data_IF_835704288184
#
_entry.id   IF_835704288184
#
_cell.length_a   1.000
_cell.length_b   1.000
_cell.length_c   1.000
_cell.angle_alpha   90.00
_cell.angle_beta   90.00
_cell.angle_gamma   90.00
#
_symmetry.space_group_name_H-M   'P 1'
#
loop_
_entity.id
_entity.type
_entity.pdbx_description
1 polymer ?
#
# COMPACT_ATOMS: atom_id res chain seq x y z
N UNK A 1 6.08 -23.36 25.91
CA UNK A 1 5.82 -23.12 24.26
C UNK A 1 6.44 -22.44 23.41
N UNK A 2 6.28 -21.10 23.68
CA UNK A 2 6.88 -20.26 22.74
C UNK A 2 8.58 -19.81 22.39
N UNK A 3 9.11 -20.58 23.69
CA UNK A 3 10.99 -20.32 23.56
C UNK A 3 11.35 -21.50 22.58
N UNK A 4 10.70 -22.47 22.85
CA UNK A 4 11.20 -24.02 22.58
C UNK A 4 11.07 -24.13 21.21
N UNK A 5 9.99 -22.93 20.44
CA UNK A 5 10.19 -23.07 18.88
C UNK A 5 11.14 -22.34 18.09
N UNK A 6 11.19 -21.07 18.95
CA UNK A 6 12.66 -20.35 18.29
C UNK A 6 13.98 -20.63 18.41
N UNK A 7 14.31 -22.09 18.94
CA UNK A 7 15.87 -22.75 19.32
C UNK A 7 15.77 -23.77 18.02
N UNK A 8 15.10 -24.25 17.25
CA UNK A 8 15.07 -25.34 17.39
C UNK A 8 15.54 -25.49 15.91
N UNK A 9 15.61 -24.73 15.07
CA UNK A 9 15.18 -24.92 13.72
C UNK A 9 15.49 -24.82 12.31
N UNK A 10 16.13 -23.55 12.20
CA UNK A 10 17.07 -23.35 10.91
C UNK A 10 18.44 -23.19 10.56
N UNK A 11 18.77 -23.47 11.42
CA UNK A 11 20.16 -23.43 12.04
C UNK A 11 21.23 -24.26 10.59
N UNK A 12 21.05 -25.08 10.04
CA UNK A 12 21.47 -25.88 8.97
C UNK A 12 21.45 -25.15 7.25
N UNK A 13 20.41 -24.18 7.37
CA UNK A 13 20.19 -23.81 5.70
C UNK A 13 20.43 -21.93 6.00
N UNK A 14 19.91 -21.83 7.20
CA UNK A 14 20.11 -20.31 7.07
C UNK A 14 20.49 -19.75 9.08
N UNK A 15 22.05 -20.49 8.87
CA UNK A 15 23.52 -19.80 9.97
C UNK A 15 23.44 -18.22 9.86
N UNK A 16 23.69 -18.03 11.42
CA UNK A 16 24.31 -16.42 11.78
C UNK A 16 25.13 -15.71 10.74
N UNK A 17 25.83 -16.34 9.87
CA UNK A 17 26.65 -15.79 9.06
C UNK A 17 25.69 -15.31 7.82
N UNK A 18 24.58 -16.41 7.24
CA UNK A 18 23.86 -15.96 6.13
C UNK A 18 22.87 -14.95 6.82
N UNK A 19 22.08 -15.24 8.11
CA UNK A 19 21.09 -14.01 8.21
C UNK A 19 21.99 -12.82 8.10
N UNK A 20 23.31 -12.12 9.32
CA UNK A 20 24.04 -11.51 8.79
C UNK A 20 23.99 -10.45 8.01
N UNK A 21 24.61 -11.28 6.63
CA UNK A 21 24.44 -10.68 5.32
C UNK A 21 23.35 -10.98 4.46
N UNK A 22 21.85 -10.95 4.81
CA UNK A 22 20.49 -11.26 4.40
C UNK A 22 19.97 -9.73 5.36
N UNK A 23 21.10 -9.15 6.00
CA UNK A 23 20.63 -7.79 7.11
C UNK A 23 19.76 -6.97 5.82
N UNK A 24 18.67 -5.84 6.34
CA UNK A 24 17.93 -5.01 5.72
C UNK A 24 19.01 -3.87 4.98
N UNK A 25 20.08 -3.31 5.94
CA UNK A 25 21.17 -2.60 5.56
C UNK A 25 21.78 -3.07 3.90
N UNK A 26 22.35 -4.48 4.25
CA UNK A 26 22.82 -5.03 2.84
C UNK A 26 22.06 -5.23 1.81
N UNK A 27 20.36 -5.11 1.97
CA UNK A 27 19.66 -5.49 0.89
C UNK A 27 19.48 -4.39 0.45
N UNK A 28 19.28 -3.03 1.13
CA UNK A 28 18.94 -1.65 0.52
C UNK A 28 20.54 -1.44 -0.29
N UNK A 29 22.20 -1.70 0.51
CA UNK A 29 22.32 -1.24 -0.16
C UNK A 29 23.05 -1.87 -1.78
N UNK A 30 22.18 -3.07 -1.78
CA UNK A 30 22.38 -4.01 -3.54
C UNK A 30 21.08 -3.21 -3.78
N UNK A 31 19.95 -2.74 -3.50
CA UNK A 31 18.96 -1.90 -4.01
C UNK A 31 19.41 -0.12 -4.95
N UNK A 32 20.54 0.50 -3.69
CA UNK A 32 20.47 1.70 -3.90
C UNK A 32 21.83 1.44 -5.21
N UNK A 33 22.36 0.60 -5.25
CA UNK A 33 23.50 0.56 -6.40
C UNK A 33 23.03 0.19 -8.16
N UNK A 34 21.45 -0.05 -7.64
CA UNK A 34 21.13 -0.01 -9.06
C UNK A 34 19.78 1.56 -9.56
N UNK A 35 19.38 1.50 -8.08
CA UNK A 35 18.74 2.82 -8.53
C UNK A 35 19.26 4.48 -8.44
N UNK A 36 20.82 4.25 -8.24
CA UNK A 36 21.31 5.49 -7.84
C UNK A 36 21.40 6.65 -9.42
N UNK A 37 21.68 5.52 -10.38
CA UNK A 37 21.75 6.18 -11.51
C UNK A 37 20.61 6.79 -12.15
N UNK A 38 19.03 6.42 -11.53
CA UNK A 38 18.11 7.14 -11.78
C UNK A 38 17.48 7.94 -11.34
N UNK A 39 17.53 7.99 -10.05
CA UNK A 39 17.76 9.24 -9.55
C UNK A 39 18.70 10.41 -9.07
N UNK A 40 17.68 11.59 -9.00
CA UNK A 40 18.41 12.82 -8.49
C UNK A 40 18.74 12.85 -7.19
N UNK A 41 20.11 13.48 -6.77
CA UNK A 41 20.43 13.31 -5.56
C UNK A 41 19.70 13.60 -4.38
N UNK A 42 18.60 14.49 -4.92
CA UNK A 42 17.47 14.70 -3.78
C UNK A 42 16.60 13.59 -3.31
N UNK A 43 15.91 13.28 -4.74
CA UNK A 43 15.33 11.46 -4.55
C UNK A 43 16.04 10.78 -3.62
N UNK A 44 17.46 10.72 -4.40
CA UNK A 44 18.28 9.59 -3.54
C UNK A 44 18.32 9.77 -2.27
N UNK A 45 18.55 11.10 -1.61
CA UNK A 45 18.82 11.38 -0.35
C UNK A 45 17.27 11.25 0.31
N UNK A 46 15.86 11.42 0.41
CA UNK A 46 14.85 11.21 0.64
C UNK A 46 14.99 9.83 0.39
N UNK A 47 14.98 8.92 -0.39
CA UNK A 47 15.16 7.44 -0.26
C UNK A 47 16.00 6.81 0.85
N UNK A 48 16.73 7.42 0.92
CA UNK A 48 18.02 6.99 1.99
C UNK A 48 17.48 7.55 3.49
N UNK A 49 17.11 8.37 3.68
CA UNK A 49 16.02 9.01 4.82
C UNK A 49 14.79 8.38 5.26
N UNK A 50 14.09 7.51 4.05
CA UNK A 50 13.18 6.34 4.49
C UNK A 50 13.59 5.17 5.05
N UNK A 51 14.90 4.45 4.28
CA UNK A 51 15.96 3.76 4.56
C UNK A 51 16.27 3.50 6.19
N UNK A 52 17.17 5.31 6.27
CA UNK A 52 17.03 5.51 8.11
C UNK A 52 16.34 4.88 8.83
N UNK A 53 15.38 5.27 8.40
CA UNK A 53 13.87 4.95 9.40
C UNK A 53 13.58 3.98 9.75
N UNK A 54 13.60 3.09 8.60
CA UNK A 54 13.54 1.66 8.53
C UNK A 54 14.42 0.69 8.97
N UNK A 55 15.81 0.78 9.49
CA UNK A 55 16.79 0.51 9.51
C UNK A 55 17.18 0.63 11.13
N UNK A 56 16.03 1.66 11.78
CA UNK A 56 16.03 1.44 13.53
C UNK A 56 14.95 0.45 14.51
N UNK A 57 14.48 -0.03 13.56
CA UNK A 57 13.53 -0.70 13.57
C UNK A 57 14.00 -2.33 13.33
N UNK A 58 15.00 -2.57 12.51
CA UNK A 58 15.52 -3.43 12.18
C UNK A 58 16.45 -3.98 13.38
N UNK A 59 15.70 -4.64 14.96
CA UNK A 59 16.29 -5.31 15.72
C UNK A 59 17.80 -6.19 15.54
N UNK A 60 18.60 -6.29 16.28
CA UNK A 60 19.75 -7.49 16.52
C UNK A 60 19.74 -8.03 15.19
N UNK A 61 20.14 -7.75 13.93
CA UNK A 61 20.10 -8.48 12.15
C UNK A 61 18.86 -9.17 12.42
N UNK A 62 17.62 -8.94 12.86
CA UNK A 62 16.72 -9.66 12.82
C UNK A 62 15.96 -9.46 11.12
N UNK A 63 16.05 -10.17 10.33
CA UNK A 63 15.62 -10.20 8.81
C UNK A 63 14.14 -10.26 8.74
N UNK A 64 13.26 -11.01 9.80
CA UNK A 64 11.83 -11.23 10.07
C UNK A 64 11.70 -10.51 11.00
N UNK A 65 10.21 -10.26 11.24
CA UNK A 65 9.51 -9.35 12.47
C UNK A 65 8.30 -10.83 12.64
N UNK A 66 8.17 -10.99 14.06
CA UNK A 66 7.18 -12.01 14.44
C UNK A 66 5.98 -11.74 14.29
N UNK A 67 5.54 -12.72 13.94
CA UNK A 67 3.74 -12.95 13.57
C UNK A 67 2.87 -11.95 14.86
N UNK A 68 3.73 -12.18 15.58
CA UNK A 68 2.73 -11.53 17.34
C UNK A 68 3.27 -9.83 17.41
N UNK A 69 4.32 -9.16 16.12
CA UNK A 69 4.68 -7.73 16.44
C UNK A 69 3.84 -7.19 15.78
N UNK A 70 3.22 -5.87 16.98
CA UNK A 70 2.36 -4.52 16.62
C UNK A 70 2.96 -4.07 15.68
N UNK A 71 2.83 -3.87 14.52
CA UNK A 71 3.38 -3.12 13.48
C UNK A 71 2.94 -1.47 13.82
N UNK A 72 1.27 -1.40 14.61
CA UNK A 72 0.82 0.00 14.52
C UNK A 72 1.45 0.40 15.60
N UNK A 73 2.37 0.14 16.40
CA UNK A 73 3.06 0.66 17.52
C UNK A 73 4.32 2.04 16.59
N UNK A 74 4.27 1.36 15.40
CA UNK A 74 5.40 2.26 14.27
C UNK A 74 5.07 3.46 13.31
N UNK A 75 3.63 3.47 13.60
CA UNK A 75 2.60 4.30 12.88
C UNK A 75 2.85 5.90 13.29
N UNK A 76 2.98 5.90 14.53
CA UNK A 76 3.48 7.52 15.20
C UNK A 76 4.54 8.08 14.88
N UNK A 77 5.95 7.50 14.93
CA UNK A 77 7.04 7.63 14.27
C UNK A 77 7.09 7.24 12.77
N UNK A 78 6.03 6.91 12.54
CA UNK A 78 6.42 6.99 11.21
C UNK A 78 5.60 8.56 10.53
N UNK A 79 5.61 8.43 10.78
CA UNK A 79 3.84 10.09 11.21
C UNK A 79 4.96 11.23 11.31
N UNK A 80 5.43 11.00 12.67
CA UNK A 80 6.61 12.26 13.03
C UNK A 80 8.09 12.56 12.06
N UNK A 81 8.23 11.28 11.28
CA UNK A 81 9.30 11.85 10.18
C UNK A 81 8.65 12.31 9.02
N UNK A 82 7.28 12.04 9.09
CA UNK A 82 6.35 13.25 7.79
C UNK A 82 6.39 12.51 6.88
N UNK A 83 6.03 10.90 6.99
CA UNK A 83 5.93 9.54 5.67
C UNK A 83 4.81 9.03 5.29
N UNK A 84 3.92 9.76 6.34
CA UNK A 84 2.13 9.56 6.07
C UNK A 84 1.59 9.97 5.11
N UNK A 85 1.50 11.63 5.17
CA UNK A 85 0.87 12.05 4.44
C UNK A 85 1.58 13.61 3.59
N UNK A 86 0.89 13.85 2.71
CA UNK A 86 0.92 15.01 1.31
C UNK A 86 0.98 16.29 2.30
N UNK A 87 0.46 16.29 3.76
CA UNK A 87 0.24 17.66 4.40
C UNK A 87 0.78 18.28 5.34
N UNK A 88 2.38 17.94 5.07
CA UNK A 88 3.35 18.80 5.84
C UNK A 88 3.56 20.45 6.11
N UNK A 89 2.21 20.58 5.30
CA UNK A 89 2.85 22.12 5.85
C UNK A 89 2.14 22.39 7.04
N UNK A 90 1.92 21.60 7.47
CA UNK A 90 1.46 22.02 9.15
C UNK A 90 3.02 22.03 10.08
N UNK A 91 3.85 22.51 9.71
CA UNK A 91 4.98 23.13 10.39
C UNK A 91 6.23 22.23 10.97
N UNK A 92 6.41 20.83 10.51
CA UNK A 92 6.95 20.32 11.56
C UNK A 92 8.29 19.23 10.75
N UNK A 93 8.31 19.81 9.47
CA UNK A 93 9.85 19.30 8.35
C UNK A 93 10.43 19.58 7.60
N UNK A 94 11.44 20.30 8.29
CA UNK A 94 12.40 20.83 7.65
C UNK A 94 13.13 19.67 6.29
N UNK A 95 12.52 19.29 5.18
CA UNK A 95 12.56 19.05 4.21
C UNK A 95 13.57 19.69 2.98
N UNK A 96 14.94 19.75 2.40
CA UNK A 96 15.03 20.07 1.51
C UNK A 96 14.10 19.49 0.14
N UNK A 97 13.35 18.59 0.26
CA UNK A 97 12.64 17.70 -0.86
C UNK A 97 11.09 17.68 -0.59
N UNK A 98 10.51 18.24 -1.65
CA UNK A 98 9.05 17.88 -1.29
C UNK A 98 8.86 16.11 -0.84
N UNK A 99 8.35 15.84 0.19
CA UNK A 99 7.88 14.57 0.32
C UNK A 99 6.05 13.87 -0.65
N UNK A 100 6.30 14.92 -1.12
CA UNK A 100 4.32 15.18 -1.78
C UNK A 100 4.92 14.41 -3.23
N UNK A 101 3.63 13.75 -3.65
CA UNK A 101 3.77 13.34 -4.88
C UNK A 101 3.84 11.81 -5.28
N UNK A 102 3.75 11.71 -6.42
CA UNK A 102 3.95 10.25 -6.93
C UNK A 102 5.45 9.40 -6.62
N UNK A 103 6.05 10.01 -7.32
CA UNK A 103 7.89 9.96 -6.98
C UNK A 103 7.89 9.82 -5.68
N UNK A 104 7.83 10.66 -4.67
CA UNK A 104 8.27 10.19 -3.38
C UNK A 104 7.27 9.45 -2.54
N UNK A 105 6.29 8.71 -3.01
CA UNK A 105 4.90 8.11 -2.30
C UNK A 105 6.22 6.82 -3.03
N UNK A 106 6.48 6.27 -4.10
CA UNK A 106 7.08 5.36 -4.79
C UNK A 106 8.61 4.86 -4.10
N UNK A 107 9.55 6.07 -3.74
CA UNK A 107 10.76 5.35 -2.94
C UNK A 107 10.03 5.41 -1.68
N UNK A 108 9.35 5.96 -1.37
CA UNK A 108 8.74 5.60 0.36
C UNK A 108 8.76 4.06 0.43
N UNK A 109 7.43 3.89 -0.63
CA UNK A 109 6.82 2.65 -0.16
C UNK A 109 8.24 1.72 -0.68
N UNK A 110 8.82 1.38 -1.88
CA UNK A 110 10.10 0.68 -1.86
C UNK A 110 11.36 0.61 -0.85
N UNK A 111 11.14 1.65 0.06
CA UNK A 111 11.59 1.56 1.34
C UNK A 111 11.13 0.38 2.12
N UNK A 112 10.07 0.88 2.66
CA UNK A 112 9.25 -0.17 3.94
C UNK A 112 8.64 -0.98 3.37
N UNK A 113 8.31 -1.66 2.06
CA UNK A 113 8.39 -3.02 1.26
C UNK A 113 9.67 -4.29 1.67
N UNK A 114 10.04 -3.24 1.35
CA UNK A 114 11.83 -4.32 1.43
C UNK A 114 11.88 -4.56 3.19
N UNK A 115 11.39 -3.47 3.94
CA UNK A 115 11.26 -3.66 5.46
C UNK A 115 10.33 -4.59 6.07
N UNK A 116 8.94 -4.11 5.62
CA UNK A 116 7.79 -5.11 6.34
C UNK A 116 6.79 -4.32 5.28
N UNK A 117 6.57 -5.65 4.80
CA UNK A 117 5.26 -5.45 3.38
C UNK A 117 3.86 -5.19 4.01
N UNK A 118 3.32 -5.78 5.55
CA UNK A 118 2.18 -5.64 6.20
C UNK A 118 2.43 -4.20 7.11
N UNK A 119 3.78 -3.21 6.96
CA UNK A 119 3.72 -2.63 7.65
C UNK A 119 3.46 -0.99 6.84
N UNK A 120 4.06 -1.66 5.67
CA UNK A 120 3.77 -1.04 4.41
C UNK A 120 1.88 -0.89 4.17
N UNK A 121 1.50 -1.95 4.01
CA UNK A 121 0.30 -2.04 3.82
C UNK A 121 -0.62 -0.88 5.09
N UNK A 122 -0.22 -1.53 6.12
CA UNK A 122 -1.23 -0.67 7.27
C UNK A 122 -0.78 0.83 7.09
N UNK A 123 0.41 1.20 6.64
CA UNK A 123 0.71 2.91 6.15
C UNK A 123 0.17 3.36 4.89
N UNK A 124 -0.05 2.27 4.10
CA UNK A 124 -1.06 3.00 3.14
C UNK A 124 -2.48 3.31 2.83
N UNK A 125 -2.46 1.82 3.90
CA UNK A 125 -4.28 2.12 4.36
C UNK A 125 -4.42 3.71 5.04
N UNK A 126 -3.49 4.12 5.82
CA UNK A 126 -4.05 5.26 5.90
C UNK A 126 -3.88 6.49 5.42
N UNK A 127 -2.96 6.16 4.45
CA UNK A 127 -2.81 7.49 3.24
C UNK A 127 -3.81 7.31 2.43
N UNK A 128 -4.05 6.22 1.93
CA UNK A 128 -5.50 7.05 1.39
C UNK A 128 -6.77 7.01 2.28
N UNK A 129 -7.09 7.19 3.42
CA UNK A 129 -8.03 7.82 4.11
C UNK A 129 -7.94 9.31 4.31
N UNK A 130 -6.39 9.62 4.38
CA UNK A 130 -5.72 10.64 4.21
C UNK A 130 -6.28 11.65 2.93
N UNK A 131 -6.37 11.35 1.77
CA UNK A 131 -7.05 11.84 0.35
C UNK A 131 -8.24 12.37 0.44
N UNK A 132 -9.04 11.61 1.11
CA UNK A 132 -10.79 12.66 0.81
C UNK A 132 -10.67 13.40 1.42
N UNK A 133 -9.60 13.61 3.13
CA UNK A 133 -10.51 14.92 3.91
C UNK A 133 -9.37 15.66 3.51
N UNK A 134 -8.04 15.65 2.35
CA UNK A 134 -7.20 16.47 1.50
C UNK A 134 -7.95 17.55 1.38
N UNK A 135 -8.94 16.47 0.01
CA UNK A 135 -9.71 17.39 -1.12
C UNK A 135 -10.99 17.88 -0.22
N UNK A 136 -11.34 17.49 1.12
CA UNK A 136 -12.70 17.83 1.34
C UNK A 136 -12.73 18.55 2.86
N UNK A 137 -11.52 19.07 3.36
CA UNK A 137 -11.55 19.68 4.45
C UNK A 137 -12.19 20.79 4.88
N UNK A 138 -12.17 21.79 3.99
CA UNK A 138 -13.32 23.02 3.84
C UNK A 138 -12.90 23.97 4.92
N UNK A 139 -11.67 23.72 5.46
CA UNK A 139 -11.42 24.03 6.98
C UNK A 139 -12.32 24.17 8.21
N UNK A 140 -13.08 23.16 7.88
CA UNK A 140 -13.57 22.65 8.98
C UNK A 140 -13.13 21.66 10.19
N UNK A 141 -12.66 22.60 11.66
CA UNK A 141 -12.20 22.00 12.51
C UNK A 141 -11.76 20.60 12.51
N UNK A 142 -13.44 19.87 13.14
CA UNK A 142 -12.99 18.51 13.03
C UNK A 142 -12.29 17.74 11.44
N UNK A 143 -12.69 18.14 10.90
CA UNK A 143 -11.89 17.56 8.87
C UNK A 143 -10.44 17.36 9.65
N UNK A 144 -10.00 18.91 9.80
CA UNK A 144 -8.72 19.17 9.94
C UNK A 144 -8.29 18.80 11.30
N UNK A 145 -8.58 18.12 12.70
CA UNK A 145 -8.21 17.35 13.35
C UNK A 145 -7.86 15.67 12.85
N UNK A 146 -9.07 15.39 12.28
CA UNK A 146 -8.72 14.01 11.62
C UNK A 146 -7.89 13.83 11.14
N UNK A 147 -7.47 14.75 10.00
CA UNK A 147 -6.17 15.22 8.89
C UNK A 147 -4.76 14.67 9.82
N UNK A 148 -5.01 15.80 10.49
CA UNK A 148 -3.75 16.09 11.70
C UNK A 148 -3.62 14.62 12.50
N UNK A 149 -4.51 14.30 12.79
CA UNK A 149 -4.74 12.87 13.61
C UNK A 149 -3.55 11.74 12.87
N UNK A 150 -4.33 11.52 11.45
CA UNK A 150 -3.40 10.91 10.50
C UNK A 150 -2.38 10.64 9.98
N UNK A 151 -2.06 12.22 9.92
CA UNK A 151 -0.66 12.76 9.05
C UNK A 151 0.15 12.50 9.82
N UNK A 152 0.08 12.37 11.36
CA UNK A 152 1.34 13.08 12.52
C UNK A 152 1.13 11.23 12.93
N UNK A 153 0.69 10.44 12.50
CA UNK A 153 0.79 8.86 13.16
C UNK A 153 -0.08 8.81 14.17
N UNK A 154 -0.89 9.72 14.87
CA UNK A 154 -1.55 9.55 16.63
C UNK A 154 -2.75 8.93 16.16
N UNK A 155 -2.77 8.33 15.14
CA UNK A 155 -4.27 7.73 14.63
C UNK A 155 -3.72 6.63 13.32
N UNK A 156 -3.76 5.85 12.76
CA UNK A 156 -4.60 5.19 11.83
C UNK A 156 -5.90 5.36 11.32
N UNK A 157 -5.69 5.63 10.10
CA UNK A 157 -6.96 5.80 9.36
C UNK A 157 -7.71 4.25 8.86
N UNK A 158 -8.46 4.55 8.33
CA UNK A 158 -9.64 3.32 7.63
C UNK A 158 -10.04 3.97 6.18
N UNK A 159 -10.27 3.16 5.09
CA UNK A 159 -11.02 3.74 4.28
C UNK A 159 -12.44 2.80 3.33
N UNK A 160 -13.49 2.63 4.22
CA UNK A 160 -14.40 1.82 4.07
C UNK A 160 -15.06 1.66 2.64
N UNK A 161 -14.92 0.92 1.86
CA UNK A 161 -15.59 0.92 0.33
C UNK A 161 -16.38 -0.06 0.07
N UNK A 162 -15.80 -1.67 0.61
CA UNK A 162 -16.31 -2.68 -0.34
C UNK A 162 -17.35 -3.53 1.04
N UNK A 163 -18.24 -4.35 -0.14
CA UNK A 163 -19.12 -4.47 0.85
C UNK A 163 -19.10 -6.04 1.18
N UNK A 164 -19.82 -7.04 1.83
CA UNK A 164 -19.73 -8.24 2.08
C UNK A 164 -20.35 -8.76 0.13
N UNK A 165 -21.33 -8.30 -0.36
CA UNK A 165 -21.93 -7.98 -1.87
C UNK A 165 -21.36 -7.63 -2.71
N UNK A 166 -20.80 -6.73 -2.74
CA UNK A 166 -20.02 -5.42 -3.24
C UNK A 166 -19.13 -5.74 -3.68
N UNK A 167 -17.98 -5.97 -3.62
CA UNK A 167 -16.72 -5.82 -3.80
C UNK A 167 -15.74 -5.30 -5.58
N UNK A 168 -16.11 -6.07 -6.52
CA UNK A 168 -15.76 -5.37 -7.78
C UNK A 168 -17.07 -4.14 -8.38
N UNK A 169 -17.45 -4.18 -8.02
CA UNK A 169 -19.04 -3.47 -8.16
C UNK A 169 -19.07 -2.36 -7.10
N UNK A 170 -17.91 -1.46 -6.77
CA UNK A 170 -18.05 -0.85 -5.79
C UNK A 170 -18.97 0.87 -5.51
N UNK A 171 -19.54 0.92 -6.69
CA UNK A 171 -20.24 1.81 -7.02
C UNK A 171 -21.51 1.90 -7.08
N UNK A 172 -22.24 0.52 -6.65
CA UNK A 172 -23.54 0.22 -6.46
C UNK A 172 -23.73 -0.40 -5.13
N UNK A 173 -23.39 0.49 -4.53
CA UNK A 173 -23.77 0.42 -3.05
C UNK A 173 -24.50 0.22 -2.29
N UNK A 174 -24.97 -0.85 -1.33
CA UNK A 174 -25.99 -1.01 -0.48
C UNK A 174 -26.30 -0.12 1.07
N UNK A 175 -24.76 -0.13 1.54
CA UNK A 175 -25.19 0.85 2.32
C UNK A 175 -25.60 2.27 2.56
N UNK A 176 -26.83 2.20 3.16
CA UNK A 176 -27.23 3.72 2.86
C UNK A 176 -26.60 4.88 3.93
N UNK A 177 -27.34 5.66 3.24
CA UNK A 177 -26.98 7.17 3.93
C UNK A 177 -28.36 8.21 4.02
N UNK A 178 -29.77 8.05 5.35
CA UNK A 178 -30.35 8.63 5.05
C UNK A 178 -30.89 10.02 5.72
N UNK A 179 -30.68 11.12 5.02
CA UNK A 179 -30.92 12.95 5.98
C UNK A 179 -31.98 13.05 6.31
N UNK A 180 -31.47 13.18 7.43
CA UNK A 180 -32.67 14.17 8.55
C UNK A 180 -32.74 15.11 8.79
N UNK A 181 -34.25 15.98 9.36
CA UNK A 181 -34.27 17.06 9.41
C UNK A 181 -33.31 17.86 9.64
N UNK A 182 -32.55 18.02 10.30
CA UNK A 182 -31.55 18.75 10.64
C UNK A 182 -29.90 18.75 10.55
N UNK A 183 -30.64 18.14 9.06
CA UNK A 183 -28.76 18.10 8.04
C UNK A 183 -28.02 16.89 8.57
N UNK A 184 -28.05 15.78 9.37
CA UNK A 184 -27.17 14.60 10.04
C UNK A 184 -27.81 14.01 8.47
N UNK A 185 -26.83 12.72 9.14
CA UNK A 185 -27.38 11.74 8.42
C UNK A 185 -27.18 10.08 8.99
N UNK A 186 -28.15 9.28 8.59
CA UNK A 186 -28.03 8.00 9.51
C UNK A 186 -27.44 6.82 8.35
N UNK A 187 -26.66 6.45 8.85
CA UNK A 187 -25.88 5.45 8.08
C UNK A 187 -26.19 4.02 8.41
N UNK A 188 -26.40 2.95 7.49
CA UNK A 188 -27.39 1.37 7.80
C UNK A 188 -26.51 0.90 6.97
N UNK A 189 -25.78 -0.07 7.15
CA UNK A 189 -25.70 -1.39 6.36
C UNK A 189 -23.94 -2.25 7.13
N UNK A 190 -22.93 -2.53 5.64
CA UNK A 190 -21.95 -3.34 6.02
C UNK A 190 -20.97 -3.15 5.27
N UNK A 191 -19.57 -3.09 5.61
CA UNK A 191 -18.30 -2.97 4.69
C UNK A 191 -17.67 -4.11 5.56
N UNK A 192 -16.31 -4.43 4.42
CA UNK A 192 -15.44 -5.39 5.15
C UNK A 192 -13.96 -5.35 4.35
N UNK A 193 -13.19 -6.16 5.23
CA UNK A 193 -12.18 -6.31 4.32
C UNK A 193 -11.45 -4.77 4.47
N UNK A 194 -11.49 -4.21 5.17
CA UNK A 194 -11.03 -2.48 5.73
C UNK A 194 -9.51 -2.93 6.37
N UNK A 195 -8.47 -2.20 5.65
CA UNK A 195 -7.41 -2.40 6.53
C UNK A 195 -7.60 -0.96 7.54
N UNK A 196 -6.90 -1.39 8.50
CA UNK A 196 -6.94 -0.46 9.76
C UNK A 196 -8.06 -0.71 10.94
N UNK A 197 -9.62 -1.23 10.17
CA UNK A 197 -10.42 -0.38 10.87
C UNK A 197 -10.61 -0.61 12.08
N UNK A 198 -10.20 -2.22 13.17
CA UNK A 198 -10.10 -2.29 14.20
C UNK A 198 -8.94 -1.61 14.80
N UNK A 199 -8.13 -0.80 14.45
CA UNK A 199 -7.28 0.15 14.85
C UNK A 199 -7.63 1.28 14.87
N UNK A 200 -8.38 1.87 13.98
CA UNK A 200 -8.61 3.35 13.33
C UNK A 200 -9.49 4.17 14.34
N UNK A 201 -9.45 5.45 14.53
CA UNK A 201 -10.11 6.38 15.51
C UNK A 201 -10.80 7.36 13.99
N UNK A 202 -9.93 7.15 13.08
CA UNK A 202 -11.25 7.83 12.30
C UNK A 202 -11.41 6.84 10.60
N UNK A 203 -12.46 6.97 9.94
CA UNK A 203 -12.63 6.25 9.27
C UNK A 203 -13.67 7.03 8.13
N UNK A 204 -13.01 7.14 6.68
CA UNK A 204 -13.83 7.62 5.77
C UNK A 204 -14.99 6.18 5.08
N UNK A 205 -16.05 6.88 4.97
CA UNK A 205 -17.31 5.32 4.74
C UNK A 205 -17.68 5.88 3.56
N UNK A 206 -17.79 5.26 2.55
CA UNK A 206 -18.74 5.49 1.54
C UNK A 206 -19.89 5.05 1.68
N UNK A 207 -21.24 5.68 1.19
CA UNK A 207 -22.44 5.20 1.71
C UNK A 207 -23.31 5.64 0.29
N UNK A 208 -24.61 5.47 0.02
CA UNK A 208 -25.81 5.83 -0.64
C UNK A 208 -26.91 6.43 -0.05
N UNK A 209 -27.68 7.52 -0.89
CA UNK A 209 -29.14 7.40 -0.65
C UNK A 209 -30.11 7.25 -1.45
N UNK A 210 -30.10 6.44 -2.12
CA UNK A 210 -30.10 5.34 -3.00
C UNK A 210 -29.32 4.16 -2.99
N UNK A 211 -30.03 2.57 -2.92
CA UNK A 211 -29.37 1.44 -2.99
C UNK A 211 -29.20 1.80 -4.50
N UNK A 212 -27.85 0.81 -4.87
CA UNK A 212 -27.70 0.62 -6.27
C UNK A 212 -27.79 1.85 -6.74
N UNK A 213 -27.35 3.16 -6.25
CA UNK A 213 -27.13 4.26 -6.96
C UNK A 213 -26.27 5.09 -7.26
N UNK A 214 -24.86 4.69 -7.75
CA UNK A 214 -23.79 5.22 -7.53
C UNK A 214 -24.04 6.56 -7.97
N UNK A 215 -24.98 7.32 -8.27
CA UNK A 215 -24.82 8.77 -8.64
C UNK A 215 -25.72 9.23 -7.00
N UNK A 216 -26.03 8.81 -6.29
CA UNK A 216 -26.77 9.04 -4.46
C UNK A 216 -25.64 8.41 -3.98
N UNK A 217 -24.30 8.29 -4.54
CA UNK A 217 -23.17 8.19 -3.24
C UNK A 217 -22.58 8.94 -2.54
N UNK A 218 -22.42 9.20 -1.32
CA UNK A 218 -21.51 9.86 -0.30
C UNK A 218 -20.49 9.49 0.17
N UNK A 219 -19.67 10.19 0.81
CA UNK A 219 -18.29 9.64 1.49
C UNK A 219 -18.29 10.68 2.93
N UNK A 220 -18.00 9.74 4.05
CA UNK A 220 -18.32 10.46 5.33
C UNK A 220 -17.13 10.23 6.20
N UNK A 221 -16.77 11.31 6.88
CA UNK A 221 -16.03 11.36 7.88
C UNK A 221 -16.67 10.72 9.34
N UNK A 222 -15.88 9.07 9.78
CA UNK A 222 -16.43 9.01 11.22
C UNK A 222 -15.70 8.66 11.97
N UNK A 223 -16.07 8.98 13.30
CA UNK A 223 -15.61 8.75 14.15
C UNK A 223 -15.88 7.51 14.99
N UNK A 224 -14.93 6.39 14.91
CA UNK A 224 -15.39 4.96 15.00
C UNK A 224 -15.45 4.63 16.48
N UNK A 225 -15.55 5.73 17.38
CA UNK A 225 -16.01 5.61 18.77
C UNK A 225 -18.01 6.00 19.35
N UNK A 226 -18.59 6.08 18.06
CA UNK A 226 -19.77 6.63 17.99
C UNK A 226 -20.64 5.52 18.34
N UNK A 227 -21.95 5.23 18.53
CA UNK A 227 -22.91 4.61 18.84
C UNK A 227 -23.24 4.33 17.47
N UNK A 228 -23.49 2.46 17.08
CA UNK A 228 -24.02 2.54 15.85
C UNK A 228 -22.52 2.12 14.89
N UNK A 229 -21.20 2.69 15.15
CA UNK A 229 -20.63 1.92 14.58
C UNK A 229 -19.99 0.44 15.38
N UNK A 230 -20.05 -0.94 14.95
CA UNK A 230 -20.03 -1.53 15.43
C UNK A 230 -18.62 -2.27 14.62
N UNK A 231 -17.54 -2.54 14.70
CA UNK A 231 -16.25 -3.15 13.71
C UNK A 231 -15.80 -4.67 14.58
N UNK A 232 -15.69 -5.57 14.00
CA UNK A 232 -14.91 -7.33 14.08
C UNK A 232 -13.57 -7.46 13.21
N UNK A 233 -12.71 -7.77 13.76
CA UNK A 233 -11.73 -7.99 13.17
C UNK A 233 -11.62 -9.02 11.94
N UNK A 234 -11.44 -9.16 10.82
CA UNK A 234 -11.38 -10.13 9.82
C UNK A 234 -9.75 -11.16 10.02
N UNK A 235 -9.96 -11.74 10.22
CA UNK A 235 -8.33 -11.94 10.66
C UNK A 235 -7.86 -12.94 8.94
N UNK A 236 -6.50 -12.52 8.44
CA UNK A 236 -6.46 -13.27 6.80
C UNK A 236 -4.59 -13.75 7.39
N UNK A 237 -4.68 -15.12 7.28
CA UNK A 237 -3.52 -15.81 8.02
C UNK A 237 -2.37 -15.49 7.00
N UNK A 238 -2.67 -15.05 5.67
CA UNK A 238 -1.32 -14.64 4.70
C UNK A 238 -0.83 -12.51 4.90
N UNK A 239 -1.42 -12.63 5.84
CA UNK A 239 -1.06 -10.70 7.14
C UNK A 239 -1.65 -10.88 7.98
N UNK A 240 -1.03 -11.67 8.89
CA UNK A 240 -1.29 -11.75 10.31
C UNK A 240 -1.34 -10.84 10.90
N UNK A 241 -0.38 -9.48 10.93
CA UNK A 241 0.06 -8.36 11.36
C UNK A 241 -1.21 -7.48 11.05
N UNK A 242 -2.01 -7.38 9.92
CA UNK A 242 -2.58 -6.46 9.69
C UNK A 242 -4.11 -6.81 10.07
N UNK A 243 -4.65 -5.62 10.95
CA UNK A 243 -5.72 -5.83 10.70
C UNK A 243 -6.87 -4.96 10.33
N UNK A 244 -7.48 -6.30 9.48
CA UNK A 244 -8.88 -5.75 8.79
C UNK A 244 -10.29 -5.80 9.20
N UNK A 245 -11.10 -5.05 9.07
CA UNK A 245 -12.66 -4.89 9.65
C UNK A 245 -13.60 -5.99 8.84
N UNK A 246 -14.79 -6.06 9.77
CA UNK A 246 -16.17 -5.87 9.20
C UNK A 246 -16.72 -4.87 9.90
N UNK A 247 -16.95 -4.01 9.15
CA UNK A 247 -17.83 -2.43 9.86
C UNK A 247 -19.30 -2.91 9.79
N UNK A 248 -20.13 -2.48 10.97
CA UNK A 248 -21.54 -2.87 11.25
C UNK A 248 -21.83 -1.62 11.53
N UNK A 249 -23.11 -0.94 10.39
CA UNK A 249 -23.14 0.35 10.67
C UNK A 249 -24.99 0.24 10.86
N UNK A 250 -25.19 0.84 12.05
CA UNK A 250 -26.75 0.31 13.29
C UNK A 250 -27.04 2.03 13.27
N UNK A 251 -27.59 2.34 12.22
CA UNK A 251 -28.05 4.08 12.89
C UNK A 251 -27.27 4.78 13.42
N UNK A 252 -26.11 4.71 12.65
CA UNK A 252 -24.97 5.53 12.56
C UNK A 252 -25.12 6.71 12.59
N UNK A 253 -25.28 7.66 13.48
CA UNK A 253 -25.58 9.21 13.40
C UNK A 253 -24.24 9.74 12.89
N UNK A 254 -24.59 10.90 11.51
CA UNK A 254 -23.01 11.38 11.31
C UNK A 254 -23.74 13.31 10.96
N UNK A 255 -23.28 13.57 12.12
CA UNK A 255 -23.28 15.31 11.32
C UNK A 255 -23.19 15.62 10.28
N UNK A 256 -23.55 16.84 9.93
CA UNK A 256 -23.26 17.15 8.20
C UNK A 256 -21.87 17.76 8.08
N UNK A 257 -21.45 18.33 9.60
CA UNK A 257 -19.89 18.84 9.08
C UNK A 257 -18.59 17.50 9.08
N UNK A 258 -19.11 16.45 9.19
CA UNK A 258 -18.72 15.18 8.99
C UNK A 258 -18.67 14.68 7.27
N UNK A 259 -19.63 15.11 6.26
CA UNK A 259 -19.75 14.53 5.06
C UNK A 259 -18.72 15.59 4.36
N UNK A 260 -17.78 14.75 3.68
CA UNK A 260 -16.89 14.86 2.45
C UNK A 260 -17.43 15.73 1.35
N UNK A 261 -17.28 16.47 0.60
CA UNK A 261 -17.90 16.78 -0.37
C UNK A 261 -19.37 17.12 -0.36
N UNK A 262 -20.45 16.41 -1.79
CA UNK A 262 -21.57 16.53 -1.61
C UNK A 262 -22.22 15.48 -1.68
N UNK A 263 -23.73 14.77 -1.43
CA UNK A 263 -24.92 13.83 -1.65
C UNK A 263 -24.54 13.82 -3.24
N UNK A 264 -23.96 12.42 -4.38
CA UNK A 264 -23.91 12.37 -5.10
C UNK A 264 -23.20 12.87 -6.18
N UNK A 265 -21.91 13.09 -5.09
CA UNK A 265 -20.62 13.36 -5.91
C UNK A 265 -19.82 12.01 -5.37
N UNK A 266 -20.18 11.60 -4.39
CA UNK A 266 -18.94 10.04 -3.89
C UNK A 266 -18.65 9.28 -4.89
N UNK A 267 -19.30 9.27 -5.82
CA UNK A 267 -18.57 8.73 -7.10
C UNK A 267 -16.88 8.62 -8.04
N UNK A 268 -17.67 10.21 -7.80
CA UNK A 268 -16.31 11.23 -8.77
C UNK A 268 -15.72 10.95 -7.45
N UNK A 269 -15.49 11.34 -6.20
CA UNK A 269 -14.09 11.26 -5.47
C UNK A 269 -14.02 9.87 -5.00
N UNK A 270 -14.78 8.46 -5.61
CA UNK A 270 -13.68 7.49 -5.76
C UNK A 270 -12.73 7.52 -6.87
N UNK A 271 -12.85 7.57 -8.04
CA UNK A 271 -12.59 7.50 -8.84
C UNK A 271 -11.34 8.26 -8.92
N UNK A 272 -11.31 9.96 -8.83
CA UNK A 272 -10.04 10.40 -8.34
C UNK A 272 -9.09 9.70 -7.35
N UNK A 273 -9.53 9.14 -6.36
CA UNK A 273 -8.75 8.12 -5.35
C UNK A 273 -7.93 7.03 -6.07
N UNK A 274 -8.50 6.83 -7.47
CA UNK A 274 -7.88 5.42 -7.79
C UNK A 274 -7.18 5.43 -8.53
N UNK A 275 -5.97 6.88 -9.01
CA UNK A 275 -5.29 6.59 -9.68
C UNK A 275 -4.00 6.53 -8.72
N UNK A 276 -3.96 7.32 -7.60
CA UNK A 276 -3.05 7.37 -6.57
C UNK A 276 -2.65 6.03 -5.80
N UNK A 277 -4.03 5.64 -5.55
CA UNK A 277 -3.94 4.14 -5.16
C UNK A 277 -3.44 2.84 -6.13
N UNK A 278 -3.65 3.17 -7.46
CA UNK A 278 -3.14 1.84 -8.38
C UNK A 278 -1.22 1.91 -8.51
N UNK A 279 -1.14 3.43 -8.48
CA UNK A 279 0.25 3.52 -8.84
C UNK A 279 0.99 3.26 -6.99
N UNK A 280 0.06 3.30 -5.93
CA UNK A 280 1.19 3.15 -4.50
C UNK A 280 1.00 1.67 -4.62
N UNK A 281 0.30 0.84 -5.24
CA UNK A 281 0.22 -0.75 -5.00
C UNK A 281 1.12 -1.31 -6.15
N UNK A 282 1.59 -0.32 -7.37
CA UNK A 282 2.06 -0.73 -8.25
C UNK A 282 3.32 -0.59 -7.49
N UNK A 283 3.73 0.47 -6.83
CA UNK A 283 5.11 0.90 -6.09
C UNK A 283 5.57 -0.34 -4.91
N UNK A 284 4.74 -0.75 -3.95
CA UNK A 284 4.91 -1.84 -3.33
C UNK A 284 4.90 -3.32 -4.03
N UNK A 285 4.20 -3.02 -5.04
CA UNK A 285 4.88 -4.79 -5.86
C UNK A 285 5.94 -4.60 -6.32
N UNK A 286 6.90 -3.76 -7.01
CA UNK A 286 8.34 -3.69 -7.19
C UNK A 286 8.97 -3.53 -5.98
N UNK A 287 8.89 -2.77 -4.89
CA UNK A 287 9.09 -2.70 -3.50
C UNK A 287 9.66 -4.57 -3.52
N UNK A 288 8.77 -5.51 -3.14
CA UNK A 288 8.40 -7.08 -3.17
C UNK A 288 9.37 -7.62 -3.76
N UNK A 289 9.41 -7.47 -5.42
CA UNK A 289 10.08 -7.65 -6.12
C UNK A 289 11.76 -7.67 -5.68
N UNK A 290 12.17 -6.34 -5.39
CA UNK A 290 13.34 -5.90 -5.06
C UNK A 290 13.99 -6.60 -3.08
N UNK A 291 12.57 -6.67 -2.54
CA UNK A 291 12.98 -7.35 -1.57
C UNK A 291 13.21 -8.74 -1.16
N UNK A 292 12.62 -9.79 -2.43
CA UNK A 292 12.59 -11.33 -3.15
C UNK A 292 13.74 -11.44 -3.36
N UNK A 293 14.17 -10.56 -4.33
CA UNK A 293 15.59 -10.60 -4.97
C UNK A 293 16.76 -10.23 -4.65
N UNK A 294 16.79 -10.00 -3.04
CA UNK A 294 17.98 -9.42 -2.77
C UNK A 294 18.18 -10.29 -1.75
N UNK A 295 16.93 -10.91 -1.01
CA UNK A 295 17.13 -12.93 -0.24
C UNK A 295 17.67 -13.64 -1.33
N UNK A 296 17.15 -13.99 -2.36
CA UNK A 296 17.66 -14.98 -2.90
C UNK A 296 18.55 -15.03 -3.50
N UNK A 297 19.19 -13.37 -4.32
CA UNK A 297 20.44 -13.17 -4.65
C UNK A 297 21.53 -13.49 -3.26
N UNK A 298 21.53 -12.94 -2.61
CA UNK A 298 22.41 -12.93 -1.44
C UNK A 298 22.71 -14.14 -0.82
N UNK A 299 21.50 -15.01 -0.60
CA UNK A 299 21.36 -16.53 -0.18
C UNK A 299 22.04 -16.87 -1.21
N UNK A 300 21.87 -17.02 -2.82
CA UNK A 300 22.25 -18.45 -3.38
C UNK A 300 23.94 -18.01 -3.27
N UNK A 301 24.48 -17.00 -3.36
CA UNK A 301 25.72 -16.34 -3.42
C UNK A 301 26.87 -16.82 -2.01
N UNK A 302 25.52 -17.63 -1.22
CA UNK A 302 26.21 -17.76 0.34
C UNK A 302 26.20 -19.43 0.04
N UNK A 303 24.84 -19.66 0.02
CA UNK A 303 24.57 -21.21 0.15
C UNK A 303 25.35 -22.29 -0.70
N UNK A 304 26.22 -22.99 -0.58
CA UNK A 304 27.08 -24.53 -1.24
C UNK A 304 25.92 -25.58 -1.23
N UNK A 305 25.92 -25.90 -2.37
CA UNK A 305 25.59 -27.70 -2.89
C UNK A 305 26.50 -28.03 -4.49
N UNK A 306 26.82 -29.19 -3.86
CA UNK A 306 28.16 -30.35 -5.08
C UNK A 306 29.50 -29.23 -4.94
N UNK A 307 29.87 -28.58 -3.46
CA UNK A 307 30.99 -28.07 -3.25
C UNK A 307 31.14 -26.62 -3.96
N UNK A 308 29.96 -26.00 -4.02
CA UNK A 308 30.31 -24.47 -5.03
C UNK A 308 28.75 -23.86 -4.38
N UNK A 309 29.09 -22.95 -4.80
CA UNK A 309 27.73 -21.76 -4.46
C UNK A 309 26.33 -21.84 -5.45
N UNK A 310 25.17 -22.09 -5.15
CA UNK A 310 24.34 -22.39 -5.95
C UNK A 310 24.31 -21.43 -7.24
N UNK A 311 24.28 -20.05 -6.50
CA UNK A 311 24.57 -18.81 -7.70
C UNK A 311 25.13 -19.29 -9.24
N UNK A 312 26.49 -19.88 -9.08
CA UNK A 312 27.15 -20.93 -9.67
C UNK A 312 26.77 -21.38 -10.93
N UNK A 313 25.97 -22.07 -10.53
CA UNK A 313 24.55 -22.89 -11.60
C UNK A 313 24.26 -22.08 -12.40
N UNK A 314 24.29 -22.24 -13.73
CA UNK A 314 23.77 -21.19 -14.76
C UNK A 314 22.03 -21.25 -14.58
N UNK A 315 21.49 -22.46 -14.28
CA UNK A 315 20.18 -22.68 -13.90
C UNK A 315 19.94 -21.74 -12.99
N UNK A 316 20.32 -21.35 -11.82
CA UNK A 316 19.91 -20.61 -10.91
C UNK A 316 20.92 -18.95 -11.26
N UNK A 317 22.04 -18.66 -11.90
CA UNK A 317 21.94 -17.60 -12.13
C UNK A 317 21.21 -16.92 -13.65
N UNK A 318 20.88 -17.60 -13.97
CA UNK A 318 19.95 -17.25 -15.47
C UNK A 318 18.72 -16.98 -14.68
N UNK A 319 18.42 -17.84 -13.83
CA UNK A 319 16.80 -17.18 -13.60
C UNK A 319 17.11 -16.07 -12.91
N UNK A 320 18.07 -15.53 -11.79
CA UNK A 320 17.85 -14.63 -10.92
C UNK A 320 18.48 -13.52 -11.60
N UNK A 321 19.15 -13.22 -13.03
CA UNK A 321 19.13 -12.05 -13.81
C UNK A 321 18.20 -11.88 -14.69
N UNK A 322 17.05 -12.99 -14.93
CA UNK A 322 16.25 -12.86 -15.98
C UNK A 322 15.02 -11.48 -14.82
N UNK A 323 15.00 -12.43 -13.76
CA UNK A 323 14.33 -11.57 -12.70
C UNK A 323 14.30 -10.20 -12.39
N UNK A 324 15.63 -10.14 -12.46
CA UNK A 324 16.33 -8.53 -11.78
C UNK A 324 16.11 -7.66 -13.16
N UNK A 325 16.22 -8.34 -14.48
CA UNK A 325 16.13 -7.49 -15.80
C UNK A 325 14.50 -7.35 -15.76
N UNK A 326 13.61 -8.27 -15.74
CA UNK A 326 11.72 -7.76 -15.58
C UNK A 326 11.85 -6.79 -14.20
N UNK A 327 12.34 -6.75 -13.28
CA UNK A 327 11.90 -5.91 -12.04
C UNK A 327 12.70 -4.63 -12.67
N UNK A 328 14.37 -4.25 -12.96
CA UNK A 328 14.25 -3.18 -13.40
C UNK A 328 13.75 -2.68 -13.81
N UNK A 329 13.32 -3.59 -15.42
CA UNK A 329 12.27 -2.41 -16.57
C UNK A 329 11.20 -1.56 -16.27
N UNK A 330 10.49 -2.34 -15.08
CA UNK A 330 8.85 -2.12 -14.66
C UNK A 330 9.50 -1.04 -13.46
N UNK A 331 10.70 -1.29 -13.01
CA UNK A 331 10.96 -0.13 -11.63
C UNK A 331 11.35 1.16 -12.41
N UNK A 332 11.65 1.06 -13.57
CA UNK A 332 11.98 2.14 -14.78
C UNK A 332 10.86 2.75 -15.29
N UNK A 333 9.71 2.05 -15.77
CA UNK A 333 8.42 2.35 -16.47
C UNK A 333 7.47 3.02 -15.48
N UNK A 334 7.75 2.36 -14.00
CA UNK A 334 6.64 3.28 -13.04
C UNK A 334 7.05 4.58 -12.71
N UNK A 335 7.83 4.42 -12.11
CA UNK A 335 9.11 5.90 -11.55
C UNK A 335 8.66 6.84 -13.01
N UNK A 336 9.12 6.47 -14.05
CA UNK A 336 8.95 7.46 -15.19
C UNK A 336 7.29 7.72 -15.20
N UNK A 337 5.92 6.75 -15.19
CA UNK A 337 4.99 7.12 -14.84
C UNK A 337 4.32 8.09 -13.70
N UNK A 338 5.37 7.57 -12.31
CA UNK A 338 5.34 8.52 -11.31
C UNK A 338 5.63 9.94 -11.74
N UNK A 339 6.64 10.34 -12.22
CA UNK A 339 7.66 11.76 -12.47
C UNK A 339 6.52 12.73 -13.37
N UNK A 340 5.60 11.69 -14.50
CA UNK A 340 5.06 12.39 -15.16
C UNK A 340 3.17 12.62 -14.78
N UNK A 341 3.00 11.76 -14.01
CA UNK A 341 2.36 12.10 -13.40
C UNK A 341 1.94 13.22 -12.18
N UNK A 342 3.18 13.93 -11.39
CA UNK A 342 3.52 14.87 -10.70
C UNK A 342 3.62 15.90 -11.43
N UNK A 343 4.44 16.02 -12.64
CA UNK A 343 4.41 16.82 -13.60
C UNK A 343 2.92 17.31 -14.10
N UNK A 344 2.10 16.37 -14.40
CA UNK A 344 0.42 16.61 -14.92
C UNK A 344 0.06 17.63 -13.01
N UNK A 345 0.04 17.26 -12.24
CA UNK A 345 -0.60 17.55 -11.40
C UNK A 345 -0.30 19.08 -10.79
N UNK A 346 0.82 19.21 -11.02
CA UNK A 346 1.77 20.82 -10.75
C UNK A 346 0.66 21.16 -11.66
N UNK A 347 0.86 21.01 -13.22
CA UNK A 347 0.76 21.79 -14.57
C UNK A 347 -0.78 22.60 -14.26
N UNK A 348 -1.42 21.53 -13.79
CA UNK A 348 -2.88 21.74 -13.58
C UNK A 348 -3.46 22.06 -12.49
N UNK A 349 -2.70 22.08 -11.83
CA UNK A 349 -2.83 22.85 -10.07
C UNK A 349 -3.95 21.95 -9.10
N UNK A 350 -3.76 20.73 -9.08
CA UNK A 350 -3.93 18.95 -8.90
C UNK A 350 -5.12 18.87 -9.27
N UNK A 351 -6.00 19.90 -10.47
CA UNK A 351 -7.41 19.07 -10.87
C UNK A 351 -6.93 18.69 -12.78
N UNK A 352 -6.66 17.55 -12.81
CA UNK A 352 -7.07 16.99 -14.12
C UNK A 352 -7.95 17.01 -15.13
N UNK A 353 -7.43 17.72 -16.39
CA UNK A 353 -8.75 17.57 -17.65
C UNK A 353 -9.05 16.21 -17.82
N UNK A 354 -10.34 16.10 -18.14
CA UNK A 354 -11.38 14.47 -18.00
C UNK A 354 -10.42 13.64 -19.23
N UNK A 355 -10.10 14.10 -20.54
CA UNK A 355 -9.50 13.18 -21.59
C UNK A 355 -8.05 12.67 -20.51
N UNK A 356 -7.04 13.58 -20.14
CA UNK A 356 -6.33 13.38 -19.66
C UNK A 356 -6.26 12.56 -18.29
N UNK A 357 -6.93 12.58 -17.36
CA UNK A 357 -7.31 11.85 -16.62
C UNK A 357 -7.81 10.72 -16.70
N UNK A 358 -8.56 10.66 -17.90
CA UNK A 358 -8.98 8.62 -18.14
C UNK A 358 -7.48 8.07 -19.01
N UNK A 359 -6.81 8.52 -19.27
CA UNK A 359 -5.81 8.11 -20.19
C UNK A 359 -4.57 7.81 -18.85
N UNK A 360 -4.33 8.75 -18.05
CA UNK A 360 -3.49 7.99 -16.77
C UNK A 360 -4.07 7.07 -15.61
N UNK A 361 -5.87 6.96 -15.79
CA UNK A 361 -6.23 6.01 -15.02
C UNK A 361 -5.95 4.58 -15.94
N UNK A 362 -6.22 4.59 -17.48
CA UNK A 362 -5.76 3.29 -18.05
C UNK A 362 -4.00 3.27 -17.98
N UNK A 363 -3.00 4.25 -17.94
CA UNK A 363 -1.74 4.07 -17.67
C UNK A 363 -1.74 3.12 -16.15
N UNK A 364 -2.24 3.61 -15.18
CA UNK A 364 -2.46 2.76 -13.68
C UNK A 364 -2.62 1.70 -13.51
N UNK A 365 -3.54 1.49 -14.75
CA UNK A 365 -4.10 0.10 -14.20
C UNK A 365 -3.33 -0.57 -14.98
N UNK A 366 -2.79 -0.25 -16.35
CA UNK A 366 -1.50 -1.17 -16.55
C UNK A 366 -0.53 -1.25 -15.85
N UNK A 367 -0.17 -0.33 -15.15
CA UNK A 367 1.40 -0.41 -14.31
C UNK A 367 0.93 -1.37 -13.07
N UNK A 368 -0.34 -1.23 -12.59
CA UNK A 368 -0.84 -1.90 -11.32
C UNK A 368 -0.97 -3.60 -11.79
N UNK A 369 -1.19 -3.67 -13.26
CA UNK A 369 -1.71 -5.34 -13.62
C UNK A 369 -0.38 -5.56 -13.91
N UNK A 370 0.71 -5.13 -14.64
CA UNK A 370 2.29 -5.90 -14.64
C UNK A 370 2.62 -6.07 -13.32
N UNK A 371 3.31 -4.91 -12.33
CA UNK A 371 3.72 -5.07 -11.50
C UNK A 371 3.45 -6.20 -10.19
N UNK A 372 1.79 -6.22 -10.05
CA UNK A 372 1.70 -7.36 -9.35
C UNK A 372 1.48 -8.70 -10.16
N UNK A 373 1.80 -8.98 -11.33
CA UNK A 373 1.53 -10.11 -11.53
C UNK A 373 3.45 -10.46 -11.96
N UNK A 374 3.89 -9.66 -11.93
CA UNK A 374 5.76 -10.02 -11.92
C UNK A 374 6.55 -10.11 -10.74
N UNK A 375 5.74 -9.31 -9.58
CA UNK A 375 5.91 -9.54 -8.10
C UNK A 375 5.48 -10.91 -7.66
N UNK A 376 4.25 -11.84 -8.20
CA UNK A 376 3.76 -13.10 -7.92
C UNK A 376 5.33 -13.87 -8.53
N UNK A 377 5.58 -13.91 -9.88
CA UNK A 377 6.32 -14.37 -10.73
C UNK A 377 7.92 -14.50 -9.58
N UNK A 378 8.38 -12.99 -9.31
CA UNK A 378 9.38 -13.00 -8.50
C UNK A 378 9.75 -13.75 -7.01
N UNK A 379 8.20 -13.45 -6.24
CA UNK A 379 8.16 -13.86 -5.09
C UNK A 379 8.15 -15.46 -5.25
N UNK A 380 7.60 -16.21 -6.04
CA UNK A 380 7.22 -17.56 -5.91
C UNK A 380 8.96 -17.92 -6.52
N UNK A 381 9.22 -17.48 -7.62
CA UNK A 381 10.38 -18.33 -8.08
C UNK A 381 11.64 -17.88 -7.37
N UNK A 382 11.96 -16.70 -6.20
CA UNK A 382 12.70 -16.70 -5.32
C UNK A 382 12.77 -17.31 -3.86
N UNK A 383 11.07 -17.31 -3.46
CA UNK A 383 10.74 -18.81 -2.55
C UNK A 383 11.32 -20.32 -2.91
N UNK A 384 10.98 -20.43 -4.63
CA UNK A 384 11.14 -22.02 -4.78
C UNK A 384 13.01 -21.76 -4.52
N UNK A 385 13.63 -21.06 -5.50
CA UNK A 385 14.92 -21.08 -5.55
C UNK A 385 15.71 -21.39 -3.96
N UNK A 386 15.58 -20.67 -3.28
CA UNK A 386 15.75 -20.76 -1.47
C UNK A 386 15.33 -22.25 -0.75
N UNK A 387 14.30 -22.69 -1.51
CA UNK A 387 13.89 -24.21 -0.96
C UNK A 387 13.45 -23.94 0.84
N UNK A 388 13.57 -25.07 1.76
CA UNK A 388 12.59 -25.07 2.82
C UNK A 388 13.37 -23.36 3.68
N UNK A 389 14.38 -23.21 3.11
CA UNK A 389 14.65 -21.52 3.96
C UNK A 389 13.74 -20.61 3.33
N UNK A 390 13.32 -20.39 2.14
CA UNK A 390 12.26 -19.89 1.53
C UNK A 390 10.83 -19.63 1.99
N UNK A 391 10.33 -20.77 2.97
CA UNK A 391 9.21 -20.74 3.47
C UNK A 391 9.54 -20.80 4.79
N UNK A 392 10.41 -20.25 5.53
CA UNK A 392 10.47 -20.22 7.22
C UNK A 392 10.43 -18.79 7.37
N UNK A 393 9.52 -18.83 8.50
CA UNK A 393 9.14 -17.41 9.17
C UNK A 393 10.57 -16.65 9.73
N UNK A 394 11.81 -16.78 9.77
CA UNK A 394 12.98 -16.55 9.74
C UNK A 394 13.46 -15.61 9.04
N UNK A 395 12.93 -15.32 7.54
CA UNK A 395 13.03 -14.78 6.49
C UNK A 395 12.04 -14.12 6.44
N UNK A 396 11.66 -12.46 5.58
CA UNK A 396 10.74 -11.82 5.22
C UNK A 396 10.14 -12.47 3.29
N UNK A 397 10.58 -13.91 3.39
CA UNK A 397 10.53 -14.44 1.85
C UNK A 397 8.78 -15.04 1.95
N UNK A 398 8.63 -15.44 3.22
CA UNK A 398 6.80 -16.15 3.23
C UNK A 398 6.54 -14.45 3.18
N UNK A 399 6.48 -13.21 4.23
CA UNK A 399 5.12 -12.24 3.57
C UNK A 399 5.53 -11.83 2.27
N UNK A 400 6.66 -11.59 2.09
CA UNK A 400 6.72 -11.03 0.20
C UNK A 400 5.72 -12.06 -0.48
N UNK A 401 5.83 -13.74 -0.82
CA UNK A 401 5.14 -14.52 -1.34
C UNK A 401 3.45 -14.50 -0.99
N UNK A 402 3.44 -14.26 0.22
CA UNK A 402 1.89 -14.11 0.80
C UNK A 402 1.42 -12.71 0.45
N UNK A 403 2.31 -10.97 0.34
CA UNK A 403 1.65 -10.16 -0.04
C UNK A 403 1.45 -10.15 -1.40
N UNK A 404 2.55 -10.88 -2.20
CA UNK A 404 2.17 -10.27 -3.90
C UNK A 404 0.78 -11.19 -4.04
N UNK A 405 0.01 -12.01 -3.71
CA UNK A 405 -0.65 -12.65 -3.74
C UNK A 405 -2.44 -11.12 -3.72
N UNK A 406 -1.69 -11.11 -2.47
CA UNK A 406 -3.20 -9.98 -1.98
C UNK A 406 -3.16 -9.09 -2.65
N UNK A 407 -2.08 -7.84 -3.34
CA UNK A 407 -1.95 -6.59 -4.30
C UNK A 407 -2.80 -6.94 -5.73
N UNK A 408 -2.75 -8.35 -5.86
CA UNK A 408 -3.84 -8.84 -7.18
C UNK A 408 -4.89 -8.29 -7.28
N UNK A 409 -5.27 -8.59 -5.85
CA UNK A 409 -6.54 -8.26 -5.74
C UNK A 409 -7.37 -6.80 -4.90
N UNK A 410 -6.17 -6.36 -3.93
CA UNK A 410 -7.03 -4.91 -3.41
C UNK A 410 -6.66 -4.00 -4.58
N UNK A 411 -7.17 -3.21 -4.36
CA UNK A 411 -7.18 -1.89 -5.63
C UNK A 411 -7.80 -1.87 -6.39
N UNK A 412 -8.81 -2.93 -6.55
CA UNK A 412 -9.65 -3.67 -7.84
C UNK A 412 -8.81 -4.70 -8.36
N UNK A 413 -9.53 -5.76 -8.44
CA UNK A 413 -8.39 -7.19 -8.70
C UNK A 413 -7.93 -7.13 -10.47
N UNK A 414 -7.22 -8.11 -10.76
CA UNK A 414 -6.35 -8.39 -11.87
C UNK A 414 -7.76 -8.03 -13.41
N UNK A 415 -8.79 -8.69 -12.69
CA UNK A 415 -9.79 -8.70 -14.19
C UNK A 415 -10.49 -7.24 -13.97
N UNK A 416 -10.72 -6.42 -12.88
CA UNK A 416 -10.89 -5.07 -13.34
C UNK A 416 -10.37 -3.76 -13.55
N UNK A 417 -8.37 -4.48 -13.67
CA UNK A 417 -7.56 -3.84 -14.21
C UNK A 417 -7.50 -4.14 -16.05
N UNK A 418 -8.15 -5.13 -16.21
CA UNK A 418 -8.14 -5.65 -17.87
C UNK A 418 -9.21 -4.91 -18.29
N UNK A 419 -10.17 -4.72 -17.39
CA UNK A 419 -11.78 -4.31 -17.46
C UNK A 419 -11.50 -2.91 -17.87
N UNK A 420 -10.70 -2.26 -17.27
CA UNK A 420 -10.45 -1.01 -17.53
C UNK A 420 -9.70 -0.21 -18.68
N UNK A 421 -8.48 -1.31 -19.18
CA UNK A 421 -8.07 -1.26 -20.27
C UNK A 421 -8.48 -1.23 -21.73
N UNK A 422 -9.27 -2.65 -21.21
CA UNK A 422 -10.43 -2.86 -22.42
C UNK A 422 -11.83 -1.52 -23.11
N UNK A 423 -11.97 -1.03 -21.66
CA UNK A 423 -12.72 0.02 -22.13
C UNK A 423 -12.00 1.30 -22.77
N UNK A 424 -10.77 1.48 -22.55
CA UNK A 424 -9.82 2.33 -22.94
C UNK A 424 -9.91 1.78 -24.10
N UNK A 425 -9.39 0.57 -24.80
CA UNK A 425 -9.11 0.20 -25.76
C UNK A 425 -10.33 0.42 -26.95
N UNK A 426 -11.63 0.19 -26.54
CA UNK A 426 -12.32 -0.06 -27.20
C UNK A 426 -12.83 1.87 -27.57
N UNK A 427 -12.61 2.62 -26.54
CA UNK A 427 -12.49 3.71 -26.69
C UNK A 427 -12.08 5.07 -27.88
N UNK A 428 -10.47 4.39 -28.01
CA UNK A 428 -9.44 4.66 -29.35
C UNK A 428 -9.83 3.96 -30.41
N UNK A 429 -10.93 3.15 -30.79
CA UNK A 429 -10.98 2.27 -31.71
C UNK A 429 -12.54 3.30 -32.10
N UNK A 430 -13.23 4.00 -31.52
CA UNK A 430 -14.32 4.56 -31.98
C UNK A 430 -14.18 6.01 -32.66
N UNK A 431 -12.54 6.58 -32.40
CA UNK A 431 -12.02 7.63 -32.66
C UNK A 431 -11.14 7.73 -34.36
N UNK A 432 -11.29 6.70 -34.32
CA UNK A 432 -10.39 6.00 -35.44
C UNK A 432 -11.79 5.79 -36.75
#
# INVERSE_FOLDING_TARGET
MKQVLKKTNYAQAINDEILEKLSLKNRYAWVNNNLQSILTPEQFGFFRKVQRFCLKFEKNNNITHSTDEDIYSWIPDFGAEGFISRFHKFEMIDLNYDPYGAVPDFLRNLAMDMFDPQFAMAGGATVLAINPLHEHHDNIPIRLEALKDMATGKAPGCICITEPERGSDAVHQLTTCDEQPDGSFLLNGRKIYNTNAPKSKWAVVYATAEQNNGNQMAQFLIDTSWEGWNCERVFIPWVPKVHLGHEILENLRVPKEYILGEVGKGRDHLFEGLIPERIGIAAMAIAECWGALSFAAIYANMRKQFDQMILLFQGVGFLLTELWAKTSNLTWGIFKFCEAFDEKMEKFGGQLPANLSRALVSSASQFKFHCTALTREVCYECANLMGGAGLCDNTLMHDYLNISRIQEIVGGSRQIQQYIMSMALRQLFKMI
#
